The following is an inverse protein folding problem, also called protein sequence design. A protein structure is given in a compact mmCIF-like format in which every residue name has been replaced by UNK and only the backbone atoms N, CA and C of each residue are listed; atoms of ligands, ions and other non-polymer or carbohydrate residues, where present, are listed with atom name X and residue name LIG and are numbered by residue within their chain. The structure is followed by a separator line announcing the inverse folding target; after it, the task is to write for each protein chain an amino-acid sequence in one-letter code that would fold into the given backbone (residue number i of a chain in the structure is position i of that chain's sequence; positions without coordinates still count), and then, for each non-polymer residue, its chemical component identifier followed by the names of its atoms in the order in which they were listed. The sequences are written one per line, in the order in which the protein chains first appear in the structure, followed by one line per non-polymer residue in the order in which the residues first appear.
data_IF_464935279708
#
_entry.id   IF_464935279708
#
_cell.length_a   1.000
_cell.length_b   1.000
_cell.length_c   1.000
_cell.angle_alpha   90.00
_cell.angle_beta   90.00
_cell.angle_gamma   90.00
#
_symmetry.space_group_name_H-M   'P 1'
#
loop_
_entity.id
_entity.type
_entity.pdbx_description
1 polymer ?
#
# COMPACT_ATOMS: atom_id res chain seq x y z
N UNK A 1 6.71 -19.34 -3.69
CA UNK A 1 6.74 -18.07 -2.92
C UNK A 1 6.31 -17.27 -4.34
N UNK A 2 4.93 -16.54 -3.96
CA UNK A 2 4.62 -15.71 -5.31
C UNK A 2 5.61 -14.27 -5.28
N UNK A 3 5.74 -13.58 -6.81
CA UNK A 3 6.62 -12.54 -6.80
C UNK A 3 6.03 -11.33 -6.09
N UNK A 4 4.79 -11.37 -6.62
CA UNK A 4 4.08 -9.44 -5.69
C UNK A 4 2.69 -9.65 -5.64
N UNK A 5 2.60 -8.86 -4.95
CA UNK A 5 0.81 -8.88 -4.08
C UNK A 5 0.81 -6.76 -3.70
N UNK A 6 -0.40 -6.23 -4.31
CA UNK A 6 -0.51 -4.90 -4.66
C UNK A 6 -1.83 -4.91 -3.50
N UNK A 7 -2.05 -4.44 -2.35
CA UNK A 7 -3.09 -3.97 -1.69
C UNK A 7 -3.58 -2.96 -1.38
N UNK A 8 -4.88 -2.27 -1.02
CA UNK A 8 -5.12 -1.35 -0.70
C UNK A 8 -6.25 -1.00 -1.00
N UNK A 9 -6.11 0.76 -1.77
CA UNK A 9 -6.96 1.39 -2.23
C UNK A 9 -7.05 1.74 -3.75
N UNK A 10 -7.98 2.89 -3.95
CA UNK A 10 -8.02 3.43 -4.97
C UNK A 10 -6.51 3.47 -5.37
N UNK A 11 -5.50 3.63 -4.97
CA UNK A 11 -4.12 3.77 -5.32
C UNK A 11 -3.78 2.84 -5.89
N UNK A 12 -4.15 2.06 -5.00
CA UNK A 12 -3.59 -0.03 -5.38
C UNK A 12 -4.24 -0.09 -6.40
N UNK A 13 -5.54 -0.11 -6.66
CA UNK A 13 -6.08 -0.71 -7.94
C UNK A 13 -5.52 -0.04 -8.84
N UNK A 14 -4.84 1.39 -9.26
CA UNK A 14 -4.19 2.33 -9.91
C UNK A 14 -2.71 1.46 -10.42
N UNK A 15 -2.08 1.36 -9.64
CA UNK A 15 -0.92 0.49 -9.38
C UNK A 15 -1.19 -0.85 -10.11
N UNK A 16 -2.00 -1.58 -9.73
CA UNK A 16 -2.22 -2.92 -10.34
C UNK A 16 -2.37 -2.71 -11.72
N UNK A 17 -3.12 -1.83 -12.29
CA UNK A 17 -3.63 -1.09 -13.48
C UNK A 17 -2.38 -1.98 -14.26
N UNK A 18 -1.22 -1.31 -13.81
CA UNK A 18 0.19 -1.04 -14.79
C UNK A 18 1.23 -2.93 -14.39
N UNK A 19 0.75 -2.99 -13.52
CA UNK A 19 1.43 -4.42 -13.35
C UNK A 19 0.50 -5.90 -13.15
N UNK A 20 0.05 -6.23 -14.23
CA UNK A 20 -0.75 -7.36 -14.40
C UNK A 20 0.03 -8.96 -13.99
N UNK A 21 1.05 -8.83 -13.72
CA UNK A 21 1.68 -9.70 -13.02
C UNK A 21 1.80 -9.96 -11.69
N UNK A 22 0.79 -8.83 -10.94
CA UNK A 22 1.15 -8.83 -9.43
C UNK A 22 -0.26 -8.93 -9.20
N UNK A 23 -0.46 -9.89 -8.48
CA UNK A 23 -1.72 -10.05 -7.49
C UNK A 23 -2.10 -8.41 -6.67
N UNK A 24 -3.56 -8.57 -6.85
CA UNK A 24 -4.07 -7.39 -6.40
C UNK A 24 -5.15 -7.87 -5.82
N UNK A 25 -5.30 -6.73 -4.19
CA UNK A 25 -6.33 -6.87 -3.27
C UNK A 25 -6.46 -5.80 -2.90
N UNK A 26 -7.61 -4.33 -3.31
CA UNK A 26 -8.08 -3.65 -3.28
C UNK A 26 -9.29 -3.38 -3.75
N UNK A 27 -9.59 -2.12 -2.85
CA UNK A 27 -11.10 -1.50 -3.52
C UNK A 27 -11.30 -0.35 -3.28
N UNK A 28 -11.63 0.69 -4.01
CA UNK A 28 -11.85 1.98 -4.10
C UNK A 28 -12.35 2.53 -3.19
N UNK A 29 -11.85 3.44 -2.59
CA UNK A 29 -12.51 4.27 -0.97
C UNK A 29 -12.30 3.60 0.03
N UNK A 30 -11.80 2.54 0.26
CA UNK A 30 -11.66 1.39 1.33
C UNK A 30 -10.71 2.27 2.45
N UNK A 31 -10.86 1.78 3.49
CA UNK A 31 -10.44 2.22 4.41
C UNK A 31 -9.64 1.17 5.21
N UNK A 32 -8.50 1.35 6.07
CA UNK A 32 -7.79 0.15 6.63
C UNK A 32 -8.37 -0.40 7.20
N UNK A 33 -9.42 -0.40 8.43
CA UNK A 33 -10.00 -0.46 9.08
C UNK A 33 -11.35 -1.35 7.99
N UNK A 34 -11.56 -1.20 7.15
CA UNK A 34 -12.93 -1.97 6.48
C UNK A 34 -11.79 -2.79 5.52
N UNK A 35 -10.67 -2.70 5.02
CA UNK A 35 -9.79 -3.78 3.92
C UNK A 35 -9.06 -4.88 5.09
N UNK A 36 -8.99 -4.23 6.14
CA UNK A 36 -8.55 -5.49 7.14
C UNK A 36 -9.81 -6.64 7.66
N UNK A 37 -11.36 -5.52 8.16
CA UNK A 37 -12.19 -6.79 7.94
C UNK A 37 -12.60 -7.51 7.01
N UNK A 38 -12.46 -6.77 5.54
CA UNK A 38 -12.85 -7.93 4.43
C UNK A 38 -11.88 -8.91 4.01
N UNK A 39 -10.33 -8.55 4.13
CA UNK A 39 -9.73 -9.20 3.18
C UNK A 39 -8.84 -10.06 4.16
N UNK A 40 -8.51 -9.85 5.77
CA UNK A 40 -7.87 -10.33 6.52
C UNK A 40 -7.59 -12.40 6.27
N UNK A 41 -8.93 -12.61 6.34
CA UNK A 41 -8.53 -14.31 5.84
C UNK A 41 -8.81 -14.47 4.33
N UNK A 42 -8.15 -13.66 3.68
CA UNK A 42 -8.39 -13.80 2.07
C UNK A 42 -7.72 -14.85 1.40
N UNK A 43 -7.46 -16.35 1.08
CA UNK A 43 -6.42 -17.02 0.61
C UNK A 43 -5.45 -16.27 -0.17
N UNK A 44 -5.46 -15.39 -1.26
CA UNK A 44 -4.41 -14.68 -1.80
C UNK A 44 -3.73 -13.79 -1.13
N UNK A 45 -4.67 -12.93 0.08
CA UNK A 45 -3.52 -12.17 1.10
C UNK A 45 -2.79 -13.10 2.23
N UNK A 46 -3.03 -14.49 2.29
CA UNK A 46 -2.47 -15.15 3.32
C UNK A 46 -1.22 -15.93 2.51
N UNK A 47 -0.68 -15.73 1.34
CA UNK A 47 0.49 -16.43 0.82
C UNK A 47 1.34 -15.56 1.18
N UNK A 48 2.69 -16.35 0.97
CA UNK A 48 4.28 -15.65 1.02
C UNK A 48 4.56 -15.24 -0.73
N UNK A 49 4.99 -13.69 -0.13
CA UNK A 49 5.10 -12.93 -1.33
C UNK A 49 6.97 -12.52 -1.60
N UNK A 50 7.28 -12.70 -2.40
CA UNK A 50 8.84 -11.62 -2.42
C UNK A 50 8.75 -10.10 -2.48
N UNK A 51 7.71 -9.51 -2.74
CA UNK A 51 7.52 -8.25 -2.19
C UNK A 51 5.94 -8.09 -2.20
N UNK A 52 5.28 -7.62 -1.27
CA UNK A 52 3.94 -6.49 -0.94
C UNK A 52 3.92 -5.30 -1.12
N UNK A 53 3.24 -4.50 -1.86
CA UNK A 53 2.95 -3.00 -1.63
C UNK A 53 1.90 -2.93 -0.84
N UNK A 54 2.02 -2.11 -0.07
CA UNK A 54 0.67 -1.12 0.66
C UNK A 54 0.12 -0.17 0.45
N UNK A 55 -0.80 0.34 -0.17
CA UNK A 55 -1.63 1.53 -0.09
C UNK A 55 -2.99 2.02 0.39
N UNK A 56 -2.73 2.57 1.53
CA UNK A 56 -4.13 2.29 2.71
C UNK A 56 -3.62 3.95 3.33
N UNK A 57 -4.64 4.06 4.14
CA UNK A 57 -4.88 5.08 4.81
C UNK A 57 -5.58 6.83 4.12
N UNK A 58 -5.63 7.47 2.70
CA UNK A 58 -5.91 8.20 1.92
C UNK A 58 -7.65 8.29 2.43
N UNK A 59 -7.84 6.92 2.71
CA UNK A 59 -9.40 6.92 3.58
C UNK A 59 -9.86 6.70 4.96
N UNK A 60 -8.64 7.03 5.22
CA UNK A 60 -8.64 7.05 6.84
C UNK A 60 -8.97 8.40 7.51
N UNK A 61 -10.04 8.59 8.27
CA UNK A 61 -10.36 9.77 9.41
C UNK A 61 -10.17 9.66 11.22
N UNK A 62 -10.24 8.20 11.46
CA UNK A 62 -9.94 7.88 12.73
C UNK A 62 -8.56 7.05 13.31
N UNK A 63 -8.90 7.22 14.74
CA UNK A 63 -7.84 7.18 15.18
C UNK A 63 -7.52 5.20 15.37
N UNK A 64 -8.43 4.68 14.55
CA UNK A 64 -8.21 2.75 14.50
C UNK A 64 -7.49 2.78 13.19
N UNK A 65 -6.59 3.86 12.12
CA UNK A 65 -5.71 3.39 11.39
C UNK A 65 -4.79 3.09 12.07
N UNK A 66 -3.79 3.06 12.87
CA UNK A 66 -2.69 2.88 13.52
C UNK A 66 -3.11 1.14 13.91
N UNK A 67 -3.84 0.69 14.57
CA UNK A 67 -4.10 -0.82 14.92
C UNK A 67 -4.19 -1.60 13.76
N UNK A 68 -5.04 -1.13 12.81
CA UNK A 68 -5.50 -1.89 11.17
C UNK A 68 -4.03 -1.91 10.66
N UNK A 69 -3.65 -0.84 10.34
CA UNK A 69 -2.55 -0.36 9.73
C UNK A 69 -1.50 -2.22 10.28
N UNK A 70 -1.18 -1.67 11.64
CA UNK A 70 -0.44 -2.34 12.16
C UNK A 70 -0.69 -3.95 12.35
N UNK A 71 -1.95 -4.46 12.27
CA UNK A 71 -2.65 -5.96 12.18
C UNK A 71 -2.12 -6.57 10.63
N UNK A 72 -2.79 -5.51 9.66
CA UNK A 72 -2.46 -5.78 8.63
C UNK A 72 -0.95 -6.31 8.08
N UNK A 73 -0.35 -5.63 8.57
CA UNK A 73 1.66 -5.30 8.41
C UNK A 73 1.92 -6.69 9.06
N UNK A 74 1.42 -7.47 10.13
CA UNK A 74 1.49 -8.14 11.01
C UNK A 74 1.62 -9.74 10.46
N UNK A 75 0.62 -9.55 9.56
CA UNK A 75 -0.28 -10.77 8.96
C UNK A 75 0.59 -11.04 7.71
N UNK A 76 1.24 -10.43 7.18
CA UNK A 76 2.09 -10.26 5.96
C UNK A 76 3.24 -11.16 5.99
N UNK A 77 3.08 -12.40 5.32
CA UNK A 77 4.85 -12.84 4.58
C UNK A 77 5.37 -12.38 3.61
N UNK A 78 6.41 -11.83 3.69
CA UNK A 78 7.12 -11.25 2.23
C UNK A 78 8.51 -10.90 2.83
N UNK A 79 9.31 -11.13 1.89
CA UNK A 79 11.16 -10.46 2.29
C UNK A 79 11.12 -9.45 2.12
N UNK A 80 10.26 -8.50 1.46
CA UNK A 80 9.98 -6.89 1.33
C UNK A 80 8.63 -6.30 1.16
N UNK A 81 8.74 -5.28 2.25
CA UNK A 81 6.70 -4.74 1.67
C UNK A 81 7.60 -3.08 1.55
N UNK A 82 6.66 -2.70 0.61
CA UNK A 82 6.64 -1.78 0.48
C UNK A 82 5.12 -0.48 0.61
N UNK A 83 5.71 0.47 1.20
CA UNK A 83 4.36 1.61 1.43
C UNK A 83 4.34 2.61 1.01
N UNK A 84 3.29 2.84 0.10
CA UNK A 84 2.70 4.16 -0.85
C UNK A 84 2.05 4.76 0.32
N UNK A 85 3.14 5.82 0.34
CA UNK A 85 3.00 7.13 1.03
C UNK A 85 1.27 7.72 0.94
N UNK A 86 0.25 7.98 1.41
CA UNK A 86 -0.94 9.03 1.21
C UNK A 86 0.21 10.79 1.56
N UNK A 87 -0.91 11.17 0.50
CA UNK A 87 -0.43 12.81 0.85
C UNK A 87 -0.29 13.50 1.69
N UNK A 88 0.96 14.17 1.67
CA UNK A 88 1.99 14.96 2.56
C UNK A 88 0.59 15.89 2.82
N UNK A 89 -0.05 16.36 1.98
CA UNK A 89 -0.76 17.76 2.56
C UNK A 89 -2.48 17.33 2.96
N UNK A 90 -2.88 16.36 2.59
CA UNK A 90 -4.25 16.15 3.02
C UNK A 90 -3.85 14.56 4.35
N UNK A 91 -3.16 13.85 4.22
CA UNK A 91 -2.91 13.02 5.17
C UNK A 91 -1.57 13.00 6.18
N UNK A 92 -1.27 13.81 6.79
CA UNK A 92 -0.01 14.15 7.39
C UNK A 92 -0.28 13.03 8.65
N UNK A 93 -1.69 12.71 9.32
CA UNK A 93 -1.19 12.10 10.60
C UNK A 93 -1.05 10.23 9.98
N UNK A 94 -1.78 10.07 9.09
CA UNK A 94 -1.41 8.61 8.64
C UNK A 94 -0.12 8.60 8.00
N UNK A 95 0.42 9.38 7.37
CA UNK A 95 2.02 9.61 7.36
C UNK A 95 3.11 8.73 8.46
N UNK A 96 2.61 9.95 9.36
CA UNK A 96 3.42 9.30 10.64
C UNK A 96 3.40 8.14 11.00
N UNK A 97 2.24 7.61 11.36
CA UNK A 97 1.17 6.41 11.18
C UNK A 97 2.05 5.13 10.71
N UNK A 98 2.28 5.27 9.35
CA UNK A 98 2.83 4.79 8.47
C UNK A 98 4.25 4.37 8.45
N UNK A 99 4.88 5.84 8.88
CA UNK A 99 6.43 5.81 9.04
C UNK A 99 6.69 4.71 9.75
N UNK A 100 5.54 5.08 11.27
CA UNK A 100 6.62 4.23 12.43
C UNK A 100 6.50 2.94 12.02
N UNK A 101 5.24 2.20 11.54
CA UNK A 101 4.93 1.06 11.35
C UNK A 101 6.17 0.48 10.14
N UNK A 102 6.54 1.18 9.28
CA UNK A 102 7.83 1.12 8.61
C UNK A 102 8.75 0.63 9.09
N UNK A 103 9.14 1.91 9.72
CA UNK A 103 10.66 1.74 10.68
C UNK A 103 10.48 0.59 11.55
N UNK A 104 9.23 0.18 12.28
CA UNK A 104 9.57 -0.84 13.16
C UNK A 104 9.71 -2.28 12.23
N UNK A 105 8.83 -2.71 10.90
CA UNK A 105 9.49 -3.90 10.42
C UNK A 105 10.26 -3.61 9.67
N UNK A 106 11.01 -2.30 9.17
CA UNK A 106 12.23 -2.18 8.78
C UNK A 106 11.97 -2.34 6.68
N UNK A 107 10.45 -1.72 6.78
CA UNK A 107 9.97 -2.06 5.38
C UNK A 107 10.39 -0.37 4.82
N UNK A 108 10.53 -0.57 3.53
CA UNK A 108 10.58 0.74 2.21
C UNK A 108 9.52 1.35 2.31
N UNK A 109 9.47 2.56 2.13
CA UNK A 109 8.64 3.34 1.49
C UNK A 109 8.84 4.24 0.21
N UNK A 110 7.45 4.28 -0.23
CA UNK A 110 7.59 4.91 -1.30
C UNK A 110 6.48 5.92 -1.73
N UNK A 111 7.40 7.52 -2.22
CA UNK A 111 6.50 8.29 -2.28
C UNK A 111 5.84 8.50 -3.92
N UNK A 112 4.78 9.31 -3.60
CA UNK A 112 4.00 9.69 -4.88
C UNK A 112 4.69 10.94 -5.26
N UNK A 113 5.08 11.20 -6.33
CA UNK A 113 5.79 12.21 -7.24
C UNK A 113 5.53 12.52 -8.10
N UNK A 114 3.91 12.51 -8.87
CA UNK A 114 3.31 12.84 -9.59
C UNK A 114 2.05 12.34 -9.82
N UNK A 115 1.68 13.96 -8.09
CA UNK A 115 -0.03 14.35 -7.95
C UNK A 115 -1.05 14.43 -8.59
N UNK A 116 -1.84 14.06 -9.23
CA UNK A 116 -3.09 15.03 -9.89
C UNK A 116 -3.57 15.93 -9.15
N UNK A 117 -4.56 16.93 -9.46
CA UNK A 117 -4.84 18.47 -9.15
C UNK A 117 -5.79 17.80 -8.14
N UNK A 118 -6.16 16.85 -7.73
CA UNK A 118 -6.72 16.40 -6.29
C UNK A 118 -6.53 16.45 -5.15
N UNK A 119 -4.91 16.20 -5.76
CA UNK A 119 -3.74 16.29 -4.07
C UNK A 119 -3.31 14.72 -3.42
N UNK A 120 -4.51 13.87 -4.25
CA UNK A 120 -4.42 12.38 -3.35
C UNK A 120 -3.91 11.47 -4.56
N UNK A 121 -4.56 11.41 -5.78
CA UNK A 121 -4.35 10.44 -6.43
C UNK A 121 -2.97 10.61 -7.84
N UNK A 122 -2.01 9.88 -7.70
CA UNK A 122 -1.61 10.03 -8.54
C UNK A 122 -1.76 10.06 -10.34
N UNK A 123 -1.46 10.82 -10.96
CA UNK A 123 -1.35 11.19 -12.14
C UNK A 123 -1.23 9.62 -13.07
N UNK A 124 -2.35 9.51 -14.36
CA UNK A 124 -1.68 8.10 -14.96
C UNK A 124 0.13 7.64 -14.92
N UNK A 125 0.92 8.71 -15.20
CA UNK A 125 2.32 8.57 -15.28
C UNK A 125 3.06 8.50 -13.89
N UNK A 126 2.28 8.83 -12.60
CA UNK A 126 2.36 8.73 -11.47
C UNK A 126 2.44 7.46 -11.25
N UNK A 127 1.07 6.65 -12.01
CA UNK A 127 1.00 4.90 -11.39
C UNK A 127 1.95 4.27 -12.38
N UNK A 128 2.59 4.68 -13.45
CA UNK A 128 3.18 4.28 -14.17
C UNK A 128 4.50 3.62 -13.48
N UNK A 129 5.04 5.24 -12.97
CA UNK A 129 6.19 5.06 -11.98
C UNK A 129 6.11 4.46 -10.79
N UNK A 130 4.89 4.38 -9.82
CA UNK A 130 4.73 3.82 -9.02
C UNK A 130 5.12 2.48 -9.02
N UNK A 131 4.44 1.71 -10.53
CA UNK A 131 4.35 0.02 -10.80
C UNK A 131 5.92 -0.20 -10.86
N UNK A 132 6.77 0.60 -11.36
CA UNK A 132 8.15 -0.01 -11.62
C UNK A 132 9.03 0.31 -10.54
N UNK A 133 8.70 1.34 -10.08
CA UNK A 133 9.49 1.12 -8.73
C UNK A 133 9.58 0.49 -8.08
N UNK A 134 7.88 -0.06 -7.71
CA UNK A 134 8.16 -1.54 -6.54
C UNK A 134 8.70 -2.75 -7.12
N UNK A 135 9.35 -2.83 -8.32
CA UNK A 135 9.99 -3.90 -9.04
C UNK A 135 11.72 -3.83 -8.86
N UNK A 136 11.71 -2.07 -8.94
CA UNK A 136 13.14 -1.88 -8.44
C UNK A 136 14.00 -2.15 -6.86
N UNK A 137 12.74 -1.77 -6.25
CA UNK A 137 13.45 -1.72 -4.52
C UNK A 137 13.02 -3.06 -4.46
N UNK A 138 12.69 -4.25 -4.72
CA UNK A 138 12.54 -5.63 -4.57
C UNK A 138 14.10 -5.70 -4.94
N UNK A 139 14.62 -5.74 -6.13
CA UNK A 139 15.82 -6.19 -6.38
C UNK A 139 16.86 -5.35 -5.63
N UNK A 140 17.00 -4.75 -4.68
CA UNK A 140 17.88 -4.36 -3.67
C UNK A 140 18.26 -4.74 -2.52
#
# INVERSE_FOLDING_TARGET
MLECLILGDSIAVGIGTYRPDCAVIAKVGITSQNWLKSYQSHPTFNKPYKVVAISLGSNDHRNTTAESLYDIRSKIKADMVVWVMPSRALKPVQRVIIKEIANEFRDKILEINKMSYDGIHPTGQGYIELGKSINNLSNR
#
